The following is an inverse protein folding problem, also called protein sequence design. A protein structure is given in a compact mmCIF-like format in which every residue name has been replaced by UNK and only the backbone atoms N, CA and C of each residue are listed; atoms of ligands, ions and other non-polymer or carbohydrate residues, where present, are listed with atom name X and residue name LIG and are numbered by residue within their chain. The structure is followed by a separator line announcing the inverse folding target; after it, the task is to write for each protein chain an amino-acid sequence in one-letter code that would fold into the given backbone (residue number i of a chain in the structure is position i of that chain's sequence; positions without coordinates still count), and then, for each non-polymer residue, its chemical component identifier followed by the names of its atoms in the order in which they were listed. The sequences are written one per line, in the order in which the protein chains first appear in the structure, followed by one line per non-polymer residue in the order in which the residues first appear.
data_IF_037291081702
#
_entry.id   IF_037291081702
#
_cell.length_a   1.000
_cell.length_b   1.000
_cell.length_c   1.000
_cell.angle_alpha   90.00
_cell.angle_beta   90.00
_cell.angle_gamma   90.00
#
_symmetry.space_group_name_H-M   'P 1'
#
loop_
_entity.id
_entity.type
_entity.pdbx_description
1 polymer ?
#
# COMPACT_ATOMS: atom_id res chain seq x y z
N UNK A 1 9.58 -2.39 16.59
CA UNK A 1 10.78 -3.31 15.17
C UNK A 1 11.81 -3.44 16.07
N UNK A 2 12.19 -4.34 15.64
CA UNK A 2 14.21 -4.51 16.11
C UNK A 2 14.94 -3.43 15.21
N UNK A 3 15.99 -3.18 15.23
CA UNK A 3 17.06 -2.61 14.54
C UNK A 3 17.22 -2.47 13.42
N UNK A 4 17.29 -4.19 12.88
CA UNK A 4 17.57 -5.14 12.24
C UNK A 4 16.21 -4.68 10.75
N UNK A 5 15.38 -5.41 11.75
CA UNK A 5 13.43 -4.66 10.56
C UNK A 5 13.47 -3.10 9.90
N UNK A 6 14.09 -2.60 11.14
CA UNK A 6 14.20 -0.70 10.71
C UNK A 6 15.29 -0.67 9.52
N UNK A 7 16.58 -0.55 9.71
CA UNK A 7 17.49 -1.20 8.34
C UNK A 7 16.82 -1.57 7.11
N UNK A 8 16.19 -2.50 7.08
CA UNK A 8 15.54 -3.26 6.03
C UNK A 8 14.82 -2.27 5.20
N UNK A 9 13.53 -2.14 6.25
CA UNK A 9 12.70 -0.85 5.72
C UNK A 9 13.11 0.65 5.15
N UNK A 10 14.56 0.93 5.46
CA UNK A 10 14.94 2.47 5.16
C UNK A 10 15.46 1.66 3.93
N UNK A 11 16.57 0.61 3.67
CA UNK A 11 17.21 0.48 2.81
C UNK A 11 16.11 0.17 1.51
N UNK A 12 14.84 -0.40 1.48
CA UNK A 12 13.95 -1.09 0.29
C UNK A 12 13.28 0.35 0.44
N UNK A 13 12.99 1.37 1.16
CA UNK A 13 12.44 2.62 0.90
C UNK A 13 12.96 3.13 -0.13
N UNK A 14 14.22 3.66 0.34
CA UNK A 14 15.33 4.64 -0.73
C UNK A 14 15.60 3.88 -1.89
N UNK A 15 15.71 2.80 -1.89
CA UNK A 15 16.04 1.56 -2.94
C UNK A 15 14.47 1.69 -4.39
N UNK A 16 13.58 1.48 -3.94
CA UNK A 16 12.17 1.68 -4.07
C UNK A 16 11.68 2.82 -4.62
N UNK A 17 11.71 4.14 -4.01
CA UNK A 17 11.54 5.45 -3.84
C UNK A 17 12.20 6.21 -5.45
N UNK A 18 13.36 5.55 -5.06
CA UNK A 18 14.79 6.03 -6.42
C UNK A 18 14.26 5.26 -7.76
N UNK A 19 14.27 4.25 -7.76
CA UNK A 19 14.01 3.49 -9.03
C UNK A 19 12.84 3.82 -9.21
N UNK A 20 11.43 4.19 -8.55
CA UNK A 20 9.99 4.16 -9.12
C UNK A 20 9.71 5.74 -9.22
N UNK A 21 10.96 6.66 -8.94
CA UNK A 21 11.04 8.26 -9.78
C UNK A 21 11.67 7.78 -10.58
N UNK A 22 12.86 7.65 -11.19
CA UNK A 22 12.95 6.79 -12.32
C UNK A 22 12.25 6.22 -13.44
N UNK A 23 11.08 5.33 -13.19
CA UNK A 23 10.44 4.89 -13.69
C UNK A 23 9.46 5.63 -14.58
N UNK A 24 8.77 6.70 -13.02
CA UNK A 24 7.51 7.64 -13.69
C UNK A 24 7.82 8.43 -15.10
N UNK A 25 6.36 8.33 -15.79
CA UNK A 25 6.82 9.61 -16.62
C UNK A 25 6.53 11.16 -15.92
N UNK A 26 6.51 10.86 -15.12
CA UNK A 26 6.06 12.53 -14.37
C UNK A 26 7.41 12.46 -12.95
N UNK A 27 7.51 14.26 -13.21
CA UNK A 27 8.45 14.43 -11.93
C UNK A 27 7.95 13.63 -10.12
N UNK A 28 8.61 13.27 -9.95
CA UNK A 28 8.31 12.52 -8.20
C UNK A 28 9.34 13.04 -7.42
N UNK A 29 9.03 13.66 -6.40
CA UNK A 29 9.45 14.64 -5.05
C UNK A 29 9.68 13.64 -4.15
N UNK A 30 10.79 12.67 -3.60
CA UNK A 30 10.83 12.12 -2.46
C UNK A 30 11.04 13.28 -1.31
N UNK A 31 10.02 12.53 -0.41
CA UNK A 31 9.95 14.03 0.71
C UNK A 31 10.81 13.22 2.38
N UNK A 32 11.48 13.50 3.16
CA UNK A 32 11.88 13.13 4.46
C UNK A 32 13.39 12.85 3.88
N UNK A 33 14.03 13.19 5.28
CA UNK A 33 15.69 13.58 5.59
C UNK A 33 15.58 12.70 6.17
N UNK A 34 16.79 11.88 6.08
CA UNK A 34 17.46 10.85 7.44
C UNK A 34 17.38 11.29 8.62
N UNK A 35 17.00 12.67 9.01
CA UNK A 35 17.34 13.59 10.19
C UNK A 35 15.81 14.21 10.73
N UNK A 36 14.23 13.76 9.71
CA UNK A 36 13.35 14.19 9.94
C UNK A 36 12.44 12.75 11.16
N UNK A 37 11.70 13.05 11.60
CA UNK A 37 10.70 12.57 12.56
C UNK A 37 9.59 12.03 11.20
N UNK A 38 9.71 12.29 10.06
CA UNK A 38 8.76 11.79 9.29
C UNK A 38 9.47 10.32 8.53
N UNK A 39 8.84 9.29 8.49
CA UNK A 39 9.48 8.31 7.03
C UNK A 39 9.31 9.06 5.96
N UNK A 40 10.21 8.74 5.36
CA UNK A 40 10.26 9.64 3.32
C UNK A 40 9.28 8.78 2.63
N UNK A 41 8.75 9.29 2.20
CA UNK A 41 7.30 9.21 1.26
C UNK A 41 8.08 9.78 -0.74
N UNK A 42 7.46 9.18 -1.39
CA UNK A 42 7.59 9.49 -3.01
C UNK A 42 6.09 10.16 -3.04
N UNK A 43 6.02 11.55 -3.76
CA UNK A 43 4.83 11.93 -4.41
C UNK A 43 5.03 12.11 -5.49
N UNK A 44 3.93 12.72 -6.11
CA UNK A 44 3.71 13.42 -7.89
C UNK A 44 2.62 13.70 -7.81
N UNK A 45 2.54 14.98 -9.01
CA UNK A 45 0.90 15.49 -9.55
C UNK A 45 0.79 14.82 -10.55
N UNK A 46 -0.73 14.48 -10.56
CA UNK A 46 -1.46 14.13 -11.49
C UNK A 46 -1.93 14.79 -12.85
N UNK A 47 -2.41 14.74 -13.34
CA UNK A 47 -2.71 15.74 -15.15
C UNK A 47 -3.86 16.85 -14.33
N UNK A 48 -4.38 16.52 -13.27
CA UNK A 48 -5.63 17.00 -12.57
C UNK A 48 -4.73 18.20 -11.54
N UNK A 49 -3.63 18.57 -11.47
CA UNK A 49 -2.92 18.77 -10.32
C UNK A 49 -3.39 18.61 -8.97
N UNK A 50 -3.61 17.08 -9.08
CA UNK A 50 -3.94 16.50 -7.44
C UNK A 50 -2.77 16.13 -6.79
N UNK A 51 -2.17 16.41 -6.05
CA UNK A 51 -0.99 15.06 -5.58
C UNK A 51 -1.19 14.13 -4.74
N UNK A 52 -0.27 13.49 -5.50
CA UNK A 52 -0.78 11.66 -4.90
C UNK A 52 0.64 11.45 -4.23
N UNK A 53 0.74 10.26 -3.88
CA UNK A 53 1.72 10.00 -2.94
C UNK A 53 2.00 8.13 -2.88
N UNK A 54 3.27 7.56 -2.54
CA UNK A 54 3.02 6.23 -2.05
C UNK A 54 4.12 6.15 -1.02
N UNK A 55 3.75 5.17 -0.08
CA UNK A 55 4.38 5.64 0.97
C UNK A 55 4.61 3.73 1.42
N UNK A 56 5.99 3.36 1.64
CA UNK A 56 5.50 1.91 2.74
C UNK A 56 6.35 2.04 3.65
N UNK A 57 5.55 1.18 4.91
CA UNK A 57 5.95 0.88 6.12
C UNK A 57 5.62 -0.89 6.40
N UNK A 58 6.05 -0.56 7.80
CA UNK A 58 5.96 -2.18 8.83
C UNK A 58 4.47 -2.26 8.68
N UNK A 59 3.95 -3.29 8.38
CA UNK A 59 2.78 -3.66 8.29
C UNK A 59 2.41 -4.50 9.46
N UNK A 60 3.46 -5.58 9.41
CA UNK A 60 4.25 -6.68 11.44
C UNK A 60 5.82 -6.45 10.59
N UNK A 61 5.85 -6.36 12.02
CA UNK A 61 7.42 -6.91 11.85
C UNK A 61 8.17 -7.39 13.57
N UNK A 62 9.16 -8.09 14.04
CA UNK A 62 9.66 -8.13 14.47
C UNK A 62 9.91 -7.56 15.67
N UNK A 63 10.06 -7.54 17.08
CA UNK A 63 10.00 -6.44 18.17
C UNK A 63 11.07 -7.23 19.33
N UNK A 64 11.15 -6.20 20.17
CA UNK A 64 12.36 -7.06 21.25
C UNK A 64 10.78 -7.66 22.42
N UNK A 65 9.59 -7.76 22.19
CA UNK A 65 8.59 -8.59 23.20
C UNK A 65 8.38 -9.56 22.09
N UNK A 66 8.18 -9.67 20.76
CA UNK A 66 8.32 -10.70 19.52
C UNK A 66 9.04 -10.80 18.68
N UNK A 67 10.28 -11.62 18.70
CA UNK A 67 11.32 -11.37 17.33
C UNK A 67 11.32 -12.32 16.62
N UNK A 68 10.18 -13.31 16.97
CA UNK A 68 9.74 -14.24 15.79
C UNK A 68 8.30 -13.84 15.10
N UNK A 69 7.94 -12.35 15.45
CA UNK A 69 6.96 -12.17 14.69
C UNK A 69 6.97 -11.97 12.82
N UNK A 70 5.99 -11.97 12.28
CA UNK A 70 6.61 -12.65 10.38
C UNK A 70 7.06 -10.83 10.30
N UNK A 71 8.04 -10.52 9.40
CA UNK A 71 8.23 -9.09 8.65
C UNK A 71 7.53 -9.19 7.39
N UNK A 72 6.44 -8.18 7.70
CA UNK A 72 5.65 -8.09 6.51
C UNK A 72 5.52 -6.79 6.13
N UNK A 73 5.92 -6.26 5.16
CA UNK A 73 5.76 -4.38 4.50
C UNK A 73 3.91 -4.71 4.14
N UNK A 74 3.48 -2.89 3.98
CA UNK A 74 2.73 -2.18 3.46
C UNK A 74 3.14 -1.25 1.94
N UNK A 75 2.68 -1.12 1.10
CA UNK A 75 2.98 -0.07 0.08
C UNK A 75 1.57 0.63 0.39
N UNK A 76 1.41 1.83 0.28
CA UNK A 76 0.29 2.41 0.40
C UNK A 76 0.44 3.76 -0.91
N UNK A 77 -0.69 3.51 -1.63
CA UNK A 77 -0.99 4.70 -2.11
C UNK A 77 -2.24 5.84 -2.36
N UNK A 78 -1.93 7.29 -1.65
CA UNK A 78 -2.99 7.74 -1.12
C UNK A 78 -4.15 7.67 0.04
N UNK A 79 -3.45 6.53 0.47
CA UNK A 79 -4.10 5.71 1.83
C UNK A 79 -3.24 6.88 3.08
N UNK A 80 -3.79 6.53 3.71
CA UNK A 80 -3.54 7.65 5.16
C UNK A 80 -3.22 9.09 4.67
N UNK A 81 -3.63 10.15 3.82
CA UNK A 81 -3.67 11.14 4.00
C UNK A 81 -3.75 12.37 4.97
N UNK A 82 -3.94 12.10 6.20
CA UNK A 82 -3.19 13.09 7.33
C UNK A 82 -2.12 13.48 7.64
N UNK A 83 -1.06 12.37 7.75
CA UNK A 83 0.23 12.62 7.82
C UNK A 83 1.01 13.40 6.84
N UNK A 84 0.09 13.47 5.79
CA UNK A 84 0.98 14.22 4.61
C UNK A 84 0.89 15.69 4.54
N UNK A 85 -0.08 16.26 5.45
CA UNK A 85 -0.02 17.88 5.93
C UNK A 85 1.43 18.83 5.85
N UNK A 86 1.92 18.09 5.63
CA UNK A 86 3.19 18.84 5.65
C UNK A 86 4.22 19.08 4.68
N UNK A 87 3.80 18.52 3.03
CA UNK A 87 4.97 19.19 1.89
C UNK A 87 4.22 20.31 1.40
N UNK A 88 4.63 21.71 2.04
CA UNK A 88 4.95 22.79 1.28
C UNK A 88 4.40 23.89 0.83
N UNK A 89 4.33 25.11 1.10
CA UNK A 89 4.22 26.08 1.03
C UNK A 89 4.76 26.07 -0.76
N UNK A 90 4.74 26.81 -1.66
CA UNK A 90 4.97 26.68 -3.39
C UNK A 90 4.70 25.86 -4.25
N UNK A 91 3.80 24.84 -4.09
CA UNK A 91 3.30 24.04 -5.20
C UNK A 91 1.90 24.43 -5.38
N UNK A 92 1.46 24.73 -6.47
CA UNK A 92 0.17 25.14 -6.50
C UNK A 92 -0.50 23.82 -6.62
N UNK A 93 -1.49 23.09 -5.58
CA UNK A 93 -1.83 21.50 -5.78
C UNK A 93 -3.36 22.13 -5.20
N UNK A 94 -4.36 21.26 -6.15
CA UNK A 94 -5.50 21.53 -6.03
C UNK A 94 -6.01 20.23 -4.93
N UNK A 95 -5.29 20.22 -4.16
CA UNK A 95 -5.15 19.11 -2.91
C UNK A 95 -4.46 17.82 -3.49
N UNK A 96 -5.27 16.97 -2.36
CA UNK A 96 -4.45 15.32 -2.31
C UNK A 96 -5.67 14.75 -3.35
N UNK A 97 -5.20 13.65 -3.73
CA UNK A 97 -5.64 12.84 -4.62
C UNK A 97 -7.14 12.15 -3.76
N UNK A 98 -8.14 12.35 -3.44
CA UNK A 98 -8.59 11.09 -2.50
C UNK A 98 -9.82 10.67 -2.99
N UNK A 99 -9.60 10.80 -4.68
CA UNK A 99 -10.92 10.03 -5.67
C UNK A 99 -10.06 8.14 -5.95
N UNK A 100 -8.84 7.73 -5.26
CA UNK A 100 -8.36 6.78 -5.59
C UNK A 100 -7.11 6.14 -4.11
N UNK A 101 -7.37 5.27 -3.84
CA UNK A 101 -6.30 5.05 -2.67
C UNK A 101 -6.41 3.51 -3.31
N UNK A 102 -4.57 2.85 -2.99
CA UNK A 102 -4.94 1.31 -2.77
C UNK A 102 -3.31 1.01 -1.83
N UNK A 103 -3.51 -0.18 -1.39
CA UNK A 103 -2.40 -0.62 -0.50
C UNK A 103 -2.37 -2.43 -0.81
N UNK A 104 -0.93 -2.76 -0.94
CA UNK A 104 -0.69 -3.76 -1.15
C UNK A 104 0.53 -4.47 0.42
N UNK A 105 0.22 -5.28 0.93
CA UNK A 105 0.76 -6.00 1.70
C UNK A 105 1.63 -7.15 1.31
N UNK A 106 3.27 -7.20 1.24
CA UNK A 106 3.80 -7.64 0.84
C UNK A 106 5.11 -8.29 1.78
N UNK A 107 5.96 -9.26 1.19
CA UNK A 107 6.91 -9.54 1.87
C UNK A 107 8.07 -9.08 1.48
N UNK A 108 8.82 -8.07 2.67
CA UNK A 108 10.34 -7.17 2.34
C UNK A 108 10.89 -7.90 0.94
N UNK A 109 10.90 -8.84 0.66
CA UNK A 109 11.82 -9.88 -0.54
C UNK A 109 10.73 -9.42 -2.04
N UNK A 110 9.71 -9.22 -1.81
CA UNK A 110 8.24 -8.97 -3.28
C UNK A 110 8.50 -7.45 -3.34
N UNK A 111 9.01 -6.83 -2.51
CA UNK A 111 8.01 -5.35 -3.02
C UNK A 111 8.86 -4.51 -4.02
N UNK A 112 10.30 -4.63 -4.54
CA UNK A 112 11.04 -4.68 -5.82
C UNK A 112 10.24 -4.93 -6.94
N UNK A 113 10.17 -6.33 -6.83
CA UNK A 113 9.31 -6.68 -8.09
C UNK A 113 8.23 -6.48 -8.34
N UNK A 114 7.53 -5.55 -7.33
CA UNK A 114 6.31 -4.99 -7.53
C UNK A 114 6.68 -3.55 -8.30
N UNK A 115 7.47 -3.07 -8.32
CA UNK A 115 7.83 -1.67 -8.91
C UNK A 115 7.19 -1.47 -10.35
N UNK A 116 7.75 -1.86 -11.16
CA UNK A 116 6.88 -2.01 -12.92
C UNK A 116 5.61 -2.00 -12.99
N UNK A 117 4.78 -2.97 -11.28
CA UNK A 117 3.56 -3.18 -11.70
C UNK A 117 2.81 -2.09 -11.23
N UNK A 118 3.41 -1.34 -9.73
CA UNK A 118 2.77 -0.21 -9.03
C UNK A 118 3.26 1.21 -10.44
N UNK A 119 4.25 1.23 -11.05
CA UNK A 119 3.84 2.33 -12.27
C UNK A 119 2.80 1.99 -13.33
N UNK A 120 2.93 0.90 -13.34
CA UNK A 120 1.76 0.05 -14.34
C UNK A 120 0.43 0.61 -13.74
N UNK A 121 0.09 0.38 -12.55
CA UNK A 121 -0.84 0.55 -12.02
C UNK A 121 -1.19 2.17 -11.95
N UNK A 122 -0.27 3.01 -11.76
CA UNK A 122 -0.61 4.43 -11.45
C UNK A 122 -0.78 5.19 -13.00
N UNK A 123 0.33 4.45 -14.05
CA UNK A 123 -0.69 4.85 -15.79
C UNK A 123 -1.97 4.12 -16.27
N UNK A 124 -2.11 3.39 -15.51
CA UNK A 124 -3.77 2.56 -15.69
C UNK A 124 -4.87 3.49 -15.37
N UNK A 125 -4.82 3.81 -13.69
CA UNK A 125 -5.56 4.59 -13.30
C UNK A 125 -5.49 6.07 -13.57
N UNK A 126 -3.89 6.81 -14.10
CA UNK A 126 -4.24 8.32 -14.96
C UNK A 126 -4.92 7.92 -16.14
N UNK A 127 -4.86 7.11 -16.97
CA UNK A 127 -5.59 6.88 -18.49
C UNK A 127 -6.97 6.30 -18.09
N UNK A 128 -7.55 6.20 -16.81
CA UNK A 128 -8.74 5.77 -16.43
C UNK A 128 -9.28 4.17 -16.85
N UNK A 129 -8.13 3.46 -17.40
CA UNK A 129 -8.54 2.17 -17.84
C UNK A 129 -7.89 0.89 -17.47
N UNK A 130 -8.64 0.23 -16.96
CA UNK A 130 -8.08 -1.06 -15.91
C UNK A 130 -7.37 -2.24 -16.73
N UNK A 131 -7.74 -2.02 -18.09
CA UNK A 131 -7.68 -3.00 -18.62
C UNK A 131 -5.49 -2.75 -19.27
N UNK A 132 -5.21 -2.08 -19.20
CA UNK A 132 -4.33 -1.95 -19.06
C UNK A 132 -3.25 -1.90 -18.24
N UNK A 133 -4.00 -2.72 -17.26
CA UNK A 133 -2.80 -3.04 -16.03
C UNK A 133 -2.83 -4.09 -16.18
N UNK A 134 -1.17 -4.53 -16.04
CA UNK A 134 -0.54 -5.40 -16.34
C UNK A 134 -0.79 -6.83 -15.00
N UNK A 135 -0.35 -8.05 -15.66
CA UNK A 135 -0.43 -9.21 -14.59
C UNK A 135 0.06 -8.83 -13.33
N UNK A 136 0.33 -9.27 -11.93
CA UNK A 136 0.88 -8.95 -11.38
C UNK A 136 2.35 -9.51 -10.84
N UNK A 137 3.73 -9.57 -10.11
CA UNK A 137 4.30 -10.37 -10.39
C UNK A 137 4.62 -11.58 -9.66
N UNK A 138 3.75 -11.74 -8.61
CA UNK A 138 3.29 -12.36 -7.47
C UNK A 138 1.99 -12.29 -7.48
N UNK A 139 1.38 -13.59 -7.39
CA UNK A 139 0.11 -13.92 -6.89
C UNK A 139 -0.46 -12.99 -5.88
N UNK A 140 -1.32 -12.11 -5.63
CA UNK A 140 -2.46 -11.84 -4.73
C UNK A 140 -3.77 -11.86 -4.36
N UNK A 141 -4.15 -11.91 -3.73
CA UNK A 141 -6.16 -11.87 -3.38
C UNK A 141 -6.40 -10.31 -3.52
N UNK A 142 -7.08 -9.66 -4.65
CA UNK A 142 -7.87 -8.82 -4.57
C UNK A 142 -9.04 -9.12 -3.62
N UNK A 143 -9.13 -8.19 -2.45
CA UNK A 143 -10.52 -8.97 -1.53
C UNK A 143 -11.41 -7.57 -2.53
N UNK A 144 -12.11 -8.05 -3.66
CA UNK A 144 -12.98 -7.49 -4.11
C UNK A 144 -14.27 -7.69 -3.45
N UNK A 145 -14.98 -6.44 -2.62
CA UNK A 145 -16.16 -6.27 -2.17
C UNK A 145 -17.17 -6.23 -3.52
N UNK A 146 -18.61 -6.55 -3.18
CA UNK A 146 -19.68 -6.48 -4.22
C UNK A 146 -19.93 -5.24 -4.86
N UNK A 147 -19.12 -4.07 -4.32
CA UNK A 147 -19.49 -2.84 -4.54
C UNK A 147 -18.19 -2.17 -4.07
N UNK A 148 -17.42 -2.02 -5.08
CA UNK A 148 -16.10 -1.15 -5.03
C UNK A 148 -15.14 -1.38 -5.38
N UNK A 149 -14.02 -0.71 -5.68
CA UNK A 149 -12.61 -1.65 -6.22
C UNK A 149 -11.88 -1.61 -4.71
N UNK A 150 -11.44 -3.16 -4.27
CA UNK A 150 -10.77 -3.38 -3.08
C UNK A 150 -9.54 -2.51 -2.94
N UNK A 151 -9.21 -1.58 -2.60
CA UNK A 151 -8.04 -1.32 -2.32
C UNK A 151 -7.03 -1.72 -1.70
N UNK A 152 -7.45 -2.91 -1.19
CA UNK A 152 -6.49 -3.79 0.33
C UNK A 152 -6.35 -5.12 -0.85
N UNK A 153 -4.58 -5.36 -1.07
CA UNK A 153 -4.01 -6.68 -1.57
C UNK A 153 -2.68 -7.12 -0.82
N UNK A 154 -3.20 -8.54 -0.85
CA UNK A 154 -2.12 -9.11 -0.16
C UNK A 154 -1.50 -10.01 -0.82
N UNK A 155 -0.21 -9.97 -1.72
CA UNK A 155 0.22 -11.74 -1.63
C UNK A 155 0.06 -12.97 -0.82
N UNK A 156 -0.15 -13.63 -1.90
CA UNK A 156 -0.68 -15.12 -1.14
C UNK A 156 0.68 -15.49 0.08
N UNK A 157 1.88 -15.26 -0.38
CA UNK A 157 3.03 -15.33 0.67
C UNK A 157 2.91 -14.89 1.75
N UNK A 158 2.59 -13.55 1.91
CA UNK A 158 2.02 -12.35 3.21
C UNK A 158 0.92 -12.79 3.67
N UNK A 159 -0.20 -13.40 3.31
CA UNK A 159 -1.62 -13.79 3.70
C UNK A 159 -1.10 -15.09 4.41
N UNK A 160 -0.71 -15.91 3.62
CA UNK A 160 -0.47 -17.45 4.79
C UNK A 160 0.32 -17.44 5.72
N UNK A 161 1.62 -16.11 5.79
CA UNK A 161 2.47 -16.28 6.69
C UNK A 161 1.61 -15.69 7.98
N UNK A 162 0.61 -14.74 7.59
CA UNK A 162 -0.15 -14.27 8.42
C UNK A 162 -1.23 -15.19 9.32
N UNK A 163 -1.83 -15.55 8.60
CA UNK A 163 -2.83 -17.08 8.98
C UNK A 163 -1.93 -18.55 9.91
N UNK A 164 -0.52 -18.35 9.63
CA UNK A 164 -0.12 -18.88 10.54
C UNK A 164 0.30 -18.73 11.70
N UNK A 165 0.59 -17.47 11.88
CA UNK A 165 0.81 -16.69 13.06
C UNK A 165 -0.59 -16.26 13.71
N UNK A 166 -1.70 -16.96 13.20
CA UNK A 166 -3.11 -16.69 14.18
C UNK A 166 -3.48 -18.03 14.98
N UNK A 167 -2.97 -18.19 16.30
CA UNK A 167 -3.44 -17.81 17.15
C UNK A 167 -4.08 -16.22 18.16
N UNK A 168 -3.78 -15.31 17.32
CA UNK A 168 -4.57 -14.07 17.55
C UNK A 168 -6.12 -14.15 16.43
N UNK A 169 -6.89 -14.29 17.01
CA UNK A 169 -8.40 -13.83 16.34
C UNK A 169 -8.30 -12.61 15.56
N UNK A 170 -9.11 -12.36 14.14
CA UNK A 170 -9.51 -11.54 13.79
C UNK A 170 -11.23 -11.73 14.31
N UNK A 171 -12.03 -10.81 14.73
CA UNK A 171 -13.42 -11.21 14.90
C UNK A 171 -14.02 -11.48 13.48
N UNK A 172 -14.01 -12.62 13.31
CA UNK A 172 -15.41 -12.35 12.00
C UNK A 172 -16.63 -11.78 12.34
N UNK A 173 -17.09 -10.73 11.29
CA UNK A 173 -18.29 -10.19 11.43
C UNK A 173 -19.24 -11.06 11.67
N UNK A 174 -20.00 -11.53 12.38
CA UNK A 174 -21.12 -12.40 12.38
C UNK A 174 -22.31 -11.63 11.76
N UNK A 175 -22.20 -11.89 10.39
CA UNK A 175 -23.14 -11.95 9.23
C UNK A 175 -24.68 -12.06 10.59
N UNK A 176 -25.44 -10.70 9.99
CA UNK A 176 -26.60 -10.77 11.00
C UNK A 176 -27.47 -11.76 10.46
N UNK A 177 -28.02 -12.73 11.08
CA UNK A 177 -29.05 -14.32 10.41
C UNK A 177 -30.29 -13.27 9.82
N UNK A 178 -30.61 -13.92 8.68
CA UNK A 178 -31.74 -13.81 8.00
C UNK A 178 -32.76 -15.12 8.39
N UNK A 179 -33.19 -14.54 9.18
CA UNK A 179 -34.72 -15.26 9.77
C UNK A 179 -35.51 -14.66 8.49
N UNK A 180 -35.92 -15.56 7.08
CA UNK A 180 -37.03 -14.88 6.45
C UNK A 180 -37.41 -16.78 6.20
N UNK A 181 -38.27 -17.20 7.11
CA UNK A 181 -39.18 -17.79 6.55
C UNK A 181 -39.51 -18.11 5.47
N UNK A 182 -39.82 -19.17 4.34
CA UNK A 182 -40.66 -19.18 3.36
C UNK A 182 -41.99 -19.46 4.12
N UNK A 183 -43.30 -19.17 3.77
CA UNK A 183 -44.53 -19.31 3.63
C UNK A 183 -45.09 -20.74 2.68
N UNK A 184 -46.38 -20.96 3.52
CA UNK A 184 -47.15 -21.98 3.16
C UNK A 184 -47.44 -23.23 2.39
N UNK A 185 -47.88 -24.30 3.27
CA UNK A 185 -49.39 -25.14 2.18
C UNK A 185 -50.35 -24.20 2.61
#
# INVERSE_FOLDING_TARGET
MTPEAKHIVSELRSEFYSLFAAAMNMPVIISGTSYSSNSPIASWMDDRQRLNYVNIYAYIAPDEFIPLRPFILRLAINKSALQVMMVKKGQESRGLNLLWDFELTVLPREILDFLPWVVNLVEAHGKGSPLLLQSPPHPFELKVPAVGLCNDAWTEKAWLLTQRCGSCECPSVQAPGDETRPTLL
#
